data_IF_314124555414
#
_entry.id   IF_314124555414
#
_cell.length_a   1.000
_cell.length_b   1.000
_cell.length_c   1.000
_cell.angle_alpha   90.00
_cell.angle_beta   90.00
_cell.angle_gamma   90.00
#
_symmetry.space_group_name_H-M   'P 1'
#
loop_
_entity.id
_entity.type
_entity.pdbx_description
1 polymer ?
#
# COMPACT_ATOMS: atom_id res chain seq x y z
N UNK A 1 -7.82 6.90 -32.57
CA UNK A 1 -7.61 5.68 -32.14
C UNK A 1 -7.57 4.54 -30.85
N UNK A 2 -9.08 4.32 -31.45
CA UNK A 2 -9.81 3.77 -30.03
C UNK A 2 -8.90 2.38 -28.95
N UNK A 3 -8.55 3.18 -27.70
CA UNK A 3 -7.90 1.85 -27.42
C UNK A 3 -8.53 1.06 -25.96
N UNK A 4 -8.58 0.48 -25.90
CA UNK A 4 -9.02 -0.82 -25.44
C UNK A 4 -8.96 -0.53 -23.68
N UNK A 5 -10.17 -0.64 -22.91
CA UNK A 5 -10.17 -1.08 -21.40
C UNK A 5 -8.90 -1.90 -20.96
N UNK A 6 -9.10 -3.33 -21.93
CA UNK A 6 -8.47 -4.40 -22.09
C UNK A 6 -6.82 -4.13 -22.30
N UNK A 7 -6.35 -3.27 -23.24
CA UNK A 7 -5.26 -2.62 -23.95
C UNK A 7 -4.38 -1.70 -22.39
N UNK A 8 -5.34 -0.72 -22.12
CA UNK A 8 -5.16 -0.07 -21.02
C UNK A 8 -4.17 -0.39 -19.27
N UNK A 9 -5.28 -1.79 -19.03
CA UNK A 9 -4.80 -2.86 -18.33
C UNK A 9 -3.51 -3.98 -17.87
N UNK A 10 -4.05 -4.04 -19.31
CA UNK A 10 -2.13 -4.55 -19.77
C UNK A 10 -1.13 -3.80 -19.26
N UNK A 11 -1.17 -2.60 -20.32
CA UNK A 11 0.28 -1.79 -20.44
C UNK A 11 0.52 -1.58 -18.85
N UNK A 12 -0.98 -1.01 -17.62
CA UNK A 12 -0.37 -1.06 -16.14
C UNK A 12 0.35 -2.46 -15.79
N UNK A 13 -0.41 -3.47 -16.25
CA UNK A 13 0.34 -4.51 -15.36
C UNK A 13 1.43 -5.02 -16.19
N UNK A 14 1.89 -4.74 -17.40
CA UNK A 14 3.67 -4.78 -17.92
C UNK A 14 4.22 -3.64 -16.78
N UNK A 15 4.17 -2.60 -16.48
CA UNK A 15 4.63 -1.69 -15.91
C UNK A 15 4.95 -1.98 -14.43
N UNK A 16 3.51 -2.61 -13.75
CA UNK A 16 3.63 -3.00 -12.48
C UNK A 16 4.78 -3.81 -11.85
N UNK A 17 5.02 -5.28 -12.70
CA UNK A 17 4.99 -6.08 -12.82
C UNK A 17 6.74 -6.07 -12.25
N UNK A 18 7.72 -5.42 -12.77
CA UNK A 18 8.99 -5.40 -12.75
C UNK A 18 9.16 -4.26 -11.42
N UNK A 19 8.45 -3.53 -11.30
CA UNK A 19 8.21 -2.56 -10.24
C UNK A 19 8.36 -3.05 -8.66
N UNK A 20 7.12 -4.20 -8.76
CA UNK A 20 6.75 -4.95 -7.68
C UNK A 20 8.34 -5.73 -7.21
N UNK A 21 8.81 -6.65 -7.80
CA UNK A 21 10.18 -7.14 -7.92
C UNK A 21 11.18 -6.33 -7.45
N UNK A 22 11.67 -5.33 -8.07
CA UNK A 22 12.54 -4.40 -7.91
C UNK A 22 12.03 -3.56 -5.95
N UNK A 23 10.42 -3.30 -5.57
CA UNK A 23 10.44 -2.97 -4.36
C UNK A 23 10.21 -4.04 -3.30
N UNK A 24 10.52 -5.22 -3.69
CA UNK A 24 10.77 -6.17 -2.52
C UNK A 24 12.48 -5.97 -2.02
N UNK A 25 13.51 -5.73 -2.75
CA UNK A 25 14.61 -5.56 -2.56
C UNK A 25 15.47 -4.12 -1.83
N UNK A 26 14.28 -3.35 -2.68
CA UNK A 26 14.63 -1.88 -2.61
C UNK A 26 14.28 -1.59 -0.90
N UNK A 27 15.54 -0.77 -0.39
CA UNK A 27 15.86 -0.79 1.31
C UNK A 27 14.47 0.07 1.57
N UNK A 28 13.73 0.38 2.43
CA UNK A 28 12.80 1.10 2.84
C UNK A 28 13.17 2.38 3.75
N UNK A 29 13.07 3.51 3.69
CA UNK A 29 13.50 4.25 3.83
C UNK A 29 12.59 4.85 5.68
N UNK A 30 13.12 3.88 6.56
CA UNK A 30 11.86 3.85 8.11
C UNK A 30 12.91 5.24 9.05
N UNK A 31 12.61 5.69 9.63
CA UNK A 31 13.04 5.74 11.00
C UNK A 31 12.14 5.45 12.10
N UNK A 32 11.51 4.46 12.35
CA UNK A 32 10.36 3.82 12.70
C UNK A 32 9.47 4.45 14.16
N UNK A 33 9.44 5.77 13.63
CA UNK A 33 8.07 6.38 13.87
C UNK A 33 7.28 6.76 13.30
N UNK A 34 6.26 5.66 13.60
CA UNK A 34 4.91 5.67 12.22
C UNK A 34 3.85 5.99 12.78
N UNK A 35 2.45 6.97 11.84
CA UNK A 35 2.05 6.81 11.90
C UNK A 35 0.70 6.16 11.15
N UNK A 36 -0.56 5.99 10.40
CA UNK A 36 -1.25 5.49 9.66
C UNK A 36 -2.49 6.27 9.27
N UNK A 37 -3.27 6.64 8.08
CA UNK A 37 -4.24 7.11 7.48
C UNK A 37 -4.95 5.87 6.99
N UNK A 38 -6.38 6.65 6.98
CA UNK A 38 -7.52 5.86 6.62
C UNK A 38 -7.57 6.26 5.20
N UNK A 39 -7.76 5.43 3.89
CA UNK A 39 -8.49 5.99 3.00
C UNK A 39 -9.69 5.76 2.43
N UNK A 40 -10.96 5.98 2.29
CA UNK A 40 -12.13 5.34 2.17
C UNK A 40 -12.08 4.85 0.59
N UNK A 41 -12.44 3.75 0.09
CA UNK A 41 -12.70 3.24 -0.98
C UNK A 41 -13.94 2.60 -1.46
N UNK A 42 -13.99 2.64 -3.28
CA UNK A 42 -15.65 2.01 -3.10
C UNK A 42 -14.76 1.05 -4.35
N UNK A 43 -14.75 -0.53 -4.18
CA UNK A 43 -14.09 -1.54 -5.02
C UNK A 43 -15.40 -1.84 -5.74
N UNK A 44 -15.28 -2.64 -6.57
CA UNK A 44 -16.38 -3.40 -6.97
C UNK A 44 -17.73 -3.11 -6.41
N UNK A 45 -17.79 -2.24 -6.31
CA UNK A 45 -19.60 -1.31 -5.30
C UNK A 45 -19.38 -1.84 -3.66
N UNK A 46 -18.38 -2.35 -3.13
CA UNK A 46 -18.26 -2.61 -2.10
C UNK A 46 -17.11 -1.40 -1.98
N UNK A 47 -17.72 -1.30 -0.25
CA UNK A 47 -16.80 -0.22 0.86
C UNK A 47 -16.04 -0.72 1.29
N UNK A 48 -14.70 -0.23 0.62
CA UNK A 48 -13.60 -0.78 1.47
C UNK A 48 -12.28 0.53 1.62
N UNK A 49 -11.28 0.01 2.90
CA UNK A 49 -10.80 0.66 3.25
C UNK A 49 -8.93 0.62 2.68
N UNK A 50 -8.23 1.66 2.55
CA UNK A 50 -6.82 1.50 2.49
C UNK A 50 -6.36 2.23 3.37
N UNK A 51 -5.65 1.52 4.43
CA UNK A 51 -4.85 1.54 5.61
C UNK A 51 -3.18 1.79 5.03
N UNK A 52 -2.96 2.96 4.94
CA UNK A 52 -1.56 3.49 4.32
C UNK A 52 -0.43 3.89 6.14
N UNK A 53 0.40 3.05 6.29
CA UNK A 53 1.18 3.73 7.55
C UNK A 53 2.29 4.51 6.86
N UNK A 54 2.59 5.68 7.55
CA UNK A 54 3.61 6.61 7.01
C UNK A 54 4.46 6.51 8.29
N UNK A 55 5.87 6.92 7.76
CA UNK A 55 6.72 7.29 8.12
C UNK A 55 6.83 8.88 8.85
N UNK A 56 6.64 9.36 10.07
CA UNK A 56 6.76 10.99 10.18
C UNK A 56 7.67 12.03 9.46
N UNK A 57 8.78 11.00 9.58
CA UNK A 57 10.23 11.85 9.36
C UNK A 57 10.44 11.77 7.98
N UNK A 58 10.21 10.45 7.47
CA UNK A 58 10.86 9.95 5.63
C UNK A 58 9.99 10.31 4.43
N UNK A 59 8.87 10.43 5.43
CA UNK A 59 6.90 10.70 5.01
C UNK A 59 6.83 9.47 3.64
N UNK A 60 7.86 8.55 3.73
CA UNK A 60 7.64 7.24 3.00
C UNK A 60 6.27 6.28 3.26
N UNK A 61 6.12 5.81 2.70
CA UNK A 61 4.31 4.89 3.24
C UNK A 61 5.17 3.48 2.81
N UNK A 62 5.67 2.90 4.25
CA UNK A 62 6.15 1.84 4.47
C UNK A 62 5.13 0.26 4.13
N UNK A 63 3.88 0.69 4.62
CA UNK A 63 3.30 -0.52 4.45
C UNK A 63 1.40 0.28 3.82
N UNK A 64 1.62 0.26 2.97
CA UNK A 64 -0.19 -0.34 2.63
C UNK A 64 -1.38 -1.56 2.11
N UNK A 65 -2.05 -1.55 2.64
CA UNK A 65 -2.99 -2.77 2.72
C UNK A 65 -4.73 -2.01 2.37
N UNK A 66 -5.24 -2.83 1.80
CA UNK A 66 -6.66 -2.97 1.53
C UNK A 66 -7.22 -3.66 2.97
N UNK A 67 -8.31 -3.57 3.33
CA UNK A 67 -8.98 -3.96 4.64
C UNK A 67 -10.70 -3.46 4.34
N UNK A 68 -11.19 -4.44 4.89
CA UNK A 68 -12.59 -4.33 4.96
C UNK A 68 -12.53 -3.74 6.44
N UNK A 69 -12.06 -3.56 7.04
CA UNK A 69 -12.45 -2.45 8.30
C UNK A 69 -11.47 -1.47 8.74
N UNK A 70 -11.85 -0.59 8.97
CA UNK A 70 -11.05 0.27 9.75
C UNK A 70 -11.33 1.11 10.84
N UNK A 71 -10.14 2.00 11.42
CA UNK A 71 -10.24 2.07 12.75
C UNK A 71 -8.97 1.62 13.24
N UNK A 72 -8.60 2.19 14.53
CA UNK A 72 -7.42 1.94 15.34
C UNK A 72 -6.80 0.56 15.28
N UNK A 73 -7.50 -0.82 15.66
CA UNK A 73 -7.72 -1.62 15.60
C UNK A 73 -6.96 -2.54 13.61
N UNK A 74 -7.48 -2.01 13.11
CA UNK A 74 -7.29 -2.24 11.78
C UNK A 74 -5.57 -1.53 11.44
N UNK A 75 -5.78 -0.38 11.68
CA UNK A 75 -4.60 0.38 11.64
C UNK A 75 -2.78 -0.26 12.42
N UNK A 76 -3.51 -0.72 13.56
CA UNK A 76 -2.36 -1.56 14.50
C UNK A 76 -1.52 -2.26 13.55
N UNK A 77 -2.97 -3.07 13.02
CA UNK A 77 -2.30 -4.43 12.61
C UNK A 77 -1.37 -4.08 11.63
N UNK A 78 -2.06 -3.65 10.50
CA UNK A 78 -1.30 -2.98 9.61
C UNK A 78 0.85 -2.22 10.03
N UNK A 79 0.19 -1.36 10.97
CA UNK A 79 1.43 -1.03 11.96
C UNK A 79 2.55 -2.32 12.02
N UNK A 80 1.97 -3.40 12.72
CA UNK A 80 2.46 -4.45 13.52
C UNK A 80 3.33 -5.39 12.29
N UNK A 81 2.81 -5.77 11.19
CA UNK A 81 3.22 -6.10 10.08
C UNK A 81 3.84 -5.80 9.09
N UNK A 82 4.19 -4.04 9.17
CA UNK A 82 5.31 -3.57 8.56
C UNK A 82 6.45 -3.27 9.40
N UNK A 83 5.87 -3.47 10.88
CA UNK A 83 7.23 -2.79 11.57
C UNK A 83 8.58 -4.54 11.14
N UNK A 84 7.32 -6.06 11.44
CA UNK A 84 7.76 -7.03 11.58
C UNK A 84 8.80 -7.34 9.68
N UNK A 85 8.28 -6.82 8.93
CA UNK A 85 8.73 -6.85 7.68
C UNK A 85 10.60 -6.12 7.26
N UNK A 86 10.66 -5.07 8.51
CA UNK A 86 11.51 -4.40 8.22
C UNK A 86 12.43 -4.78 9.35
N UNK A 87 12.21 -5.80 10.21
CA UNK A 87 13.22 -6.16 11.41
C UNK A 87 14.16 -7.45 10.62
N UNK A 88 13.85 -7.48 9.49
CA UNK A 88 14.27 -9.00 8.85
C UNK A 88 14.83 -8.62 7.57
#
# INVERSE_FOLDING_TARGET
MDISESSIVNWVRIAAEPLREMLKETPVPSSGYWGYDEIHLRVGGEKMYAINTVDLNTRFIPVAKISPKMGRNAGRVVLMEGRKKLLY
#
